data_IF_253567941170
#
_entry.id   IF_253567941170
#
_cell.length_a   1.000
_cell.length_b   1.000
_cell.length_c   1.000
_cell.angle_alpha   90.00
_cell.angle_beta   90.00
_cell.angle_gamma   90.00
#
_symmetry.space_group_name_H-M   'P 1'
#
loop_
_entity.id
_entity.type
_entity.pdbx_description
1 polymer ?
#
# COMPACT_ATOMS: atom_id res chain seq x y z
N UNK A 1 2.45 0.95 3.29
CA UNK A 1 1.68 1.23 2.65
C UNK A 1 -0.11 1.55 3.47
N UNK A 2 -0.14 3.44 2.89
CA UNK A 2 -1.34 3.40 4.17
C UNK A 2 -2.85 2.75 3.67
N UNK A 3 -3.27 2.48 4.87
CA UNK A 3 -4.76 1.79 4.55
C UNK A 3 -5.68 2.66 5.28
N UNK A 4 -6.94 3.41 4.70
CA UNK A 4 -8.40 4.30 5.20
C UNK A 4 -8.85 3.11 5.33
N UNK A 5 -10.07 3.59 6.86
CA UNK A 5 -11.10 3.08 6.67
C UNK A 5 -12.18 3.35 5.37
N UNK A 6 -12.46 4.04 4.73
CA UNK A 6 -12.97 4.55 3.96
C UNK A 6 -12.85 4.34 2.00
N UNK A 7 -11.28 4.71 2.20
CA UNK A 7 -11.09 4.43 0.95
C UNK A 7 -9.68 3.28 0.60
N UNK A 8 -9.90 2.59 1.65
CA UNK A 8 -8.72 1.49 1.23
C UNK A 8 -7.27 2.19 1.11
N UNK A 9 -6.61 1.31 0.10
CA UNK A 9 -5.45 1.95 0.03
C UNK A 9 -5.63 2.35 -1.38
N UNK A 10 -6.36 3.42 -1.63
CA UNK A 10 -6.66 3.63 -2.92
C UNK A 10 -7.14 5.41 -3.08
N UNK A 11 -5.07 5.84 -2.32
CA UNK A 11 -5.12 7.20 -2.10
C UNK A 11 -3.55 7.41 -2.58
N UNK A 12 -3.07 8.74 -2.62
CA UNK A 12 -2.35 9.37 -2.77
C UNK A 12 -1.76 10.72 -2.04
N UNK A 13 -1.11 10.50 -1.63
CA UNK A 13 -0.69 11.23 0.21
C UNK A 13 -0.13 12.45 -0.15
N UNK A 14 0.25 13.47 0.09
CA UNK A 14 1.13 14.64 -0.32
C UNK A 14 1.39 15.79 1.33
N UNK A 15 2.37 16.15 1.49
CA UNK A 15 2.31 16.78 2.51
C UNK A 15 2.73 18.32 2.37
N UNK A 16 2.43 19.45 3.13
CA UNK A 16 3.48 20.63 3.37
C UNK A 16 3.75 20.42 4.89
N UNK A 17 5.48 21.09 4.51
CA UNK A 17 5.53 21.76 5.58
C UNK A 17 5.22 23.23 6.00
N UNK A 18 5.08 23.27 7.57
CA UNK A 18 4.58 24.65 8.04
C UNK A 18 4.86 24.95 9.66
N UNK A 19 5.37 26.15 9.77
CA UNK A 19 5.08 26.66 11.49
C UNK A 19 4.32 26.74 11.95
N UNK A 20 2.78 26.87 11.10
CA UNK A 20 1.64 27.29 11.79
C UNK A 20 1.62 25.74 12.97
N UNK A 21 0.83 26.80 14.21
CA UNK A 21 0.45 25.92 15.41
C UNK A 21 -0.65 25.14 14.62
N UNK A 22 -0.81 23.88 14.73
CA UNK A 22 -2.26 22.96 14.31
C UNK A 22 -2.18 22.12 15.20
N UNK A 23 -3.30 21.53 15.84
CA UNK A 23 -3.73 20.61 16.52
C UNK A 23 -4.16 19.35 15.63
N UNK A 24 -3.37 18.42 16.88
CA UNK A 24 -3.16 16.73 15.70
C UNK A 24 -3.89 16.07 15.83
N UNK A 25 -4.07 15.11 15.40
CA UNK A 25 -4.69 13.76 15.59
C UNK A 25 -4.06 12.57 15.96
N UNK A 26 -4.62 11.69 16.65
CA UNK A 26 -4.51 10.50 17.81
C UNK A 26 -3.53 9.26 16.54
N UNK A 27 -2.38 8.95 16.69
CA UNK A 27 -2.09 8.44 15.28
C UNK A 27 -2.09 6.90 15.63
N UNK A 28 -2.40 6.01 14.52
CA UNK A 28 -2.17 4.37 14.66
C UNK A 28 -0.76 3.85 14.76
N UNK A 29 -0.93 3.49 15.79
CA UNK A 29 1.23 2.91 15.96
C UNK A 29 0.88 1.22 15.95
N UNK A 30 -0.19 0.97 14.99
CA UNK A 30 -0.49 -0.95 14.84
C UNK A 30 -1.19 -0.88 13.67
N UNK A 31 -0.78 -2.17 12.94
CA UNK A 31 -1.94 -2.50 11.74
C UNK A 31 -3.50 -3.08 12.22
N UNK A 32 -4.31 -2.30 11.74
CA UNK A 32 -5.76 -3.07 11.65
C UNK A 32 -6.17 -4.13 10.57
N UNK A 33 -5.56 -4.67 9.89
CA UNK A 33 -5.73 -5.47 9.05
C UNK A 33 -5.74 -7.11 9.89
N UNK A 34 -6.67 -7.68 9.68
CA UNK A 34 -7.39 -9.02 9.89
C UNK A 34 -6.07 -9.94 10.26
N UNK A 35 -6.07 -10.94 11.47
CA UNK A 35 -5.22 -12.27 11.58
C UNK A 35 -4.64 -12.60 10.67
N UNK A 36 -5.92 -12.82 9.23
CA UNK A 36 -5.81 -13.91 8.61
C UNK A 36 -5.51 -13.34 6.82
N UNK A 37 -5.24 -11.57 7.31
CA UNK A 37 -5.45 -11.16 5.99
C UNK A 37 -4.22 -11.26 5.25
N UNK A 38 -3.98 -11.73 4.63
CA UNK A 38 -2.48 -11.67 3.55
C UNK A 38 -2.27 -11.19 1.99
N UNK A 39 -3.73 -10.37 1.77
CA UNK A 39 -3.98 -10.44 0.27
C UNK A 39 -2.73 -9.86 -0.47
N UNK A 40 -2.45 -8.59 0.63
CA UNK A 40 -1.34 -7.34 -0.44
C UNK A 40 0.13 -8.70 -0.70
N UNK A 41 0.14 -9.41 -0.15
CA UNK A 41 1.51 -10.65 0.07
C UNK A 41 1.08 -11.07 -0.89
N UNK A 42 0.06 -12.37 -1.31
CA UNK A 42 -0.26 -13.55 -1.90
C UNK A 42 -0.30 -12.75 -3.54
N UNK A 43 -0.97 -11.23 -3.78
CA UNK A 43 -1.07 -10.84 -4.97
C UNK A 43 0.18 -10.00 -5.72
N UNK A 44 0.95 -10.14 -4.33
CA UNK A 44 2.40 -9.57 -4.93
C UNK A 44 3.44 -10.11 -5.88
N UNK A 45 3.14 -9.87 -7.04
CA UNK A 45 4.25 -10.21 -8.46
C UNK A 45 5.66 -10.60 -8.17
N UNK A 46 6.01 -9.51 -7.31
CA UNK A 46 7.65 -9.13 -6.65
C UNK A 46 7.94 -10.02 -5.89
N UNK A 47 6.64 -10.76 -4.87
CA UNK A 47 6.97 -11.16 -3.78
C UNK A 47 7.87 -10.64 -2.48
N UNK A 48 7.35 -8.96 -2.69
CA UNK A 48 8.08 -7.96 -2.10
C UNK A 48 7.51 -7.75 -0.79
N UNK A 49 5.79 -7.98 -0.62
CA UNK A 49 5.73 -8.24 0.94
C UNK A 49 5.71 -8.52 1.49
N UNK A 50 6.28 -8.49 3.11
CA UNK A 50 6.54 -9.52 3.86
C UNK A 50 5.23 -10.77 4.81
N UNK A 51 4.43 -9.82 4.57
CA UNK A 51 2.95 -9.98 4.87
C UNK A 51 2.97 -10.06 6.68
N UNK A 52 4.46 -9.57 7.42
CA UNK A 52 4.39 -8.63 8.61
C UNK A 52 3.20 -8.12 8.98
N UNK A 53 3.01 -7.66 10.31
CA UNK A 53 1.84 -6.76 10.69
C UNK A 53 2.39 -5.64 10.85
N UNK A 54 2.27 -4.47 10.57
CA UNK A 54 3.15 -3.12 10.53
C UNK A 54 2.49 -3.06 11.60
N UNK A 55 3.93 -2.21 12.86
CA UNK A 55 3.70 -1.37 14.41
C UNK A 55 4.94 -0.41 13.83
N UNK A 56 4.86 0.67 14.96
CA UNK A 56 5.79 1.72 15.15
C UNK A 56 7.29 1.18 15.09
N UNK A 57 7.57 -0.43 15.70
CA UNK A 57 9.09 -0.46 16.00
C UNK A 57 9.44 -1.44 14.75
N UNK A 58 8.81 -1.43 13.81
CA UNK A 58 9.06 -2.50 12.57
C UNK A 58 9.86 -1.53 11.76
N UNK A 59 11.09 -1.73 10.76
CA UNK A 59 11.71 -0.97 9.96
C UNK A 59 10.54 -1.13 8.68
N UNK A 60 11.26 -0.48 7.58
CA UNK A 60 10.81 -0.61 6.53
C UNK A 60 10.66 -1.51 5.90
N UNK A 61 12.50 -1.97 5.93
CA UNK A 61 12.99 -3.13 5.15
C UNK A 61 12.22 -4.60 6.07
N UNK A 62 11.93 -4.69 6.82
CA UNK A 62 11.28 -5.58 7.41
C UNK A 62 10.08 -5.89 6.83
N UNK A 63 9.21 -4.76 6.21
CA UNK A 63 7.86 -5.27 5.92
C UNK A 63 7.81 -4.85 4.45
N UNK A 64 9.02 -4.86 3.59
CA UNK A 64 8.30 -4.42 2.14
C UNK A 64 10.01 -4.22 1.27
N UNK A 65 9.96 -4.92 0.72
CA UNK A 65 11.37 -5.48 0.18
C UNK A 65 11.50 -4.31 -1.49
N UNK A 66 11.60 -3.27 -1.46
CA UNK A 66 11.57 -2.24 -2.56
C UNK A 66 12.31 -2.92 -3.74
N UNK A 67 13.58 -3.53 -3.80
CA UNK A 67 13.91 -3.92 -5.04
C UNK A 67 13.22 -4.80 -5.95
N UNK A 68 12.49 -6.13 -5.13
CA UNK A 68 11.95 -7.12 -5.99
C UNK A 68 10.80 -5.76 -6.01
N UNK A 69 9.90 -4.99 -5.29
CA UNK A 69 9.07 -4.56 -5.95
C UNK A 69 9.58 -3.83 -7.38
N UNK A 70 10.10 -2.49 -7.53
CA UNK A 70 10.80 -1.92 -8.29
C UNK A 70 10.90 -2.82 -9.68
N UNK A 71 11.23 -3.73 -9.83
CA UNK A 71 11.98 -5.31 -10.70
C UNK A 71 10.71 -5.29 -11.45
N UNK A 72 9.64 -5.75 -10.35
CA UNK A 72 8.93 -6.29 -10.68
C UNK A 72 7.69 -5.50 -11.72
N UNK A 73 7.60 -3.94 -11.42
CA UNK A 73 6.55 -2.90 -11.62
C UNK A 73 7.12 -2.12 -12.58
N UNK A 74 8.67 -2.62 -13.31
CA UNK A 74 9.02 -2.54 -14.45
C UNK A 74 8.53 -3.23 -15.26
N UNK A 75 8.69 -4.80 -14.75
CA UNK A 75 8.56 -5.38 -15.95
C UNK A 75 7.10 -5.87 -16.27
N UNK A 76 6.67 -5.36 -15.42
CA UNK A 76 5.06 -5.42 -15.79
C UNK A 76 4.52 -4.67 -16.61
N UNK A 77 5.04 -3.32 -16.63
CA UNK A 77 4.91 -2.27 -17.25
C UNK A 77 5.65 -2.30 -18.60
N UNK A 78 6.59 -2.60 -18.69
CA UNK A 78 7.07 -2.96 -20.01
C UNK A 78 6.02 -4.10 -20.33
N UNK A 79 5.81 -5.15 -20.03
CA UNK A 79 4.93 -6.00 -21.27
C UNK A 79 3.64 -5.15 -21.33
N UNK A 80 3.05 -4.37 -20.49
CA UNK A 80 1.48 -4.25 -20.41
C UNK A 80 0.86 -2.95 -21.34
N UNK A 81 2.47 -2.17 -21.46
CA UNK A 81 2.77 -0.52 -21.56
C UNK A 81 3.45 -0.39 -22.79
N UNK A 82 4.23 -1.32 -22.87
CA UNK A 82 5.65 -1.33 -23.62
C UNK A 82 6.71 -0.04 -23.23
N UNK A 83 6.54 0.20 -21.84
CA UNK A 83 7.48 1.53 -21.28
C UNK A 83 7.90 0.89 -19.93
N UNK A 84 9.30 0.62 -19.33
CA UNK A 84 9.44 0.77 -18.02
C UNK A 84 9.44 1.84 -17.02
N UNK A 85 7.86 1.56 -16.41
CA UNK A 85 7.89 2.51 -15.63
C UNK A 85 7.72 2.04 -14.44
N UNK A 86 7.35 2.46 -13.07
CA UNK A 86 7.30 1.80 -11.88
C UNK A 86 5.93 1.63 -11.38
N UNK A 87 5.07 1.10 -12.41
CA UNK A 87 3.72 1.58 -11.86
C UNK A 87 3.01 -0.47 -11.94
N UNK A 88 2.39 -0.69 -10.66
CA UNK A 88 1.98 -1.84 -10.68
C UNK A 88 1.01 -2.06 -9.89
N UNK A 89 0.61 -1.29 -8.52
CA UNK A 89 -1.02 -1.26 -7.91
C UNK A 89 -1.50 -2.11 -8.00
N UNK A 90 -0.94 -3.52 -7.63
CA UNK A 90 -1.62 -4.98 -7.52
C UNK A 90 -2.00 -4.96 -6.10
N UNK A 91 -1.03 -4.62 -5.13
CA UNK A 91 -0.96 -4.60 -3.97
C UNK A 91 -2.49 -3.76 -3.46
N UNK A 92 -2.64 -2.89 -3.67
CA UNK A 92 -3.81 -1.78 -3.51
C UNK A 92 -5.00 -2.03 -4.17
N UNK A 93 -4.78 -2.51 -5.27
CA UNK A 93 -6.21 -3.16 -5.74
C UNK A 93 -6.84 -4.46 -5.14
N UNK A 94 -5.68 -5.35 -4.43
CA UNK A 94 -6.02 -6.42 -3.98
C UNK A 94 -6.57 -6.33 -2.44
N UNK A 95 -6.41 -4.93 -2.20
CA UNK A 95 -7.22 -4.76 -0.31
C UNK A 95 -8.30 -4.79 -0.33
N UNK A 96 -8.92 -6.07 0.70
CA UNK A 96 -10.15 -6.19 1.03
C UNK A 96 -10.49 -4.62 1.16
N UNK A 97 -10.01 -4.12 1.85
CA UNK A 97 -10.43 -2.21 1.99
C UNK A 97 -10.80 -1.62 1.06
N UNK A 98 -9.74 -1.62 0.03
CA UNK A 98 -10.25 -0.88 -1.50
C UNK A 98 -11.15 -1.59 -2.10
N UNK A 99 -11.27 -2.29 -2.23
CA UNK A 99 -12.20 -3.43 -2.55
C UNK A 99 -13.34 -2.70 -2.53
N UNK A 100 -13.35 -2.95 -1.11
CA UNK A 100 -15.17 -2.51 -0.39
C UNK A 100 -14.98 -0.87 -0.96
N UNK A 101 -14.09 0.01 -0.78
CA UNK A 101 -14.63 1.41 -1.96
C UNK A 101 -14.86 1.29 -3.24
N UNK A 102 -14.18 0.50 -4.01
CA UNK A 102 -14.55 0.38 -5.24
C UNK A 102 -15.73 -0.06 -5.23
N UNK A 103 -16.07 -0.81 -4.57
CA UNK A 103 -17.78 -1.54 -4.79
C UNK A 103 -19.01 -0.54 -4.73
N UNK A 104 -18.52 0.65 -3.81
CA UNK A 104 -19.45 1.90 -3.52
C UNK A 104 -18.99 2.41 -4.35
N UNK A 105 -17.96 3.42 -5.05
CA UNK A 105 -17.58 4.27 -5.76
C UNK A 105 -18.12 4.20 -7.35
N UNK A 106 -18.49 2.49 -7.90
CA UNK A 106 -18.33 2.34 -9.30
C UNK A 106 -20.12 2.16 -9.36
N UNK A 107 -20.81 2.02 -8.23
CA UNK A 107 -22.00 2.23 -8.57
C UNK A 107 -22.74 3.18 -8.72
#
# INVERSE_FOLDING_TARGET
MFVNKNYGSALRLSSVLTDAVLDYGKPITRSLCGDRCFECMNNCPGGAVSGLKWNTSLKREDFFDYEKCLKAAKEISFKNLNKELTICGKCIYSCPHTQKFLRKALK
#
